data_IF_147866129022
#
_entry.id   IF_147866129022
#
_cell.length_a   1.000
_cell.length_b   1.000
_cell.length_c   1.000
_cell.angle_alpha   90.00
_cell.angle_beta   90.00
_cell.angle_gamma   90.00
#
_symmetry.space_group_name_H-M   'P 1'
#
loop_
_entity.id
_entity.type
_entity.pdbx_description
1 polymer ?
#
# COMPACT_ATOMS: atom_id res chain seq x y z
N UNK A 1 -38.94 47.41 -50.74
CA UNK A 1 -39.04 45.55 -49.91
C UNK A 1 -37.83 44.87 -49.04
N UNK A 2 -37.81 44.81 -48.13
CA UNK A 2 -36.21 44.33 -47.85
C UNK A 2 -36.64 42.92 -46.99
N UNK A 3 -35.73 42.38 -47.78
CA UNK A 3 -36.30 40.48 -47.05
C UNK A 3 -35.17 40.76 -46.05
N UNK A 4 -35.32 40.42 -45.18
CA UNK A 4 -34.74 40.05 -43.88
C UNK A 4 -34.07 38.28 -43.71
N UNK A 5 -32.81 37.75 -44.35
CA UNK A 5 -32.56 36.73 -43.92
C UNK A 5 -31.74 36.66 -42.31
N UNK A 6 -32.89 35.58 -42.07
CA UNK A 6 -32.48 34.84 -40.72
C UNK A 6 -31.28 33.74 -40.75
N UNK A 7 -30.01 34.09 -40.27
CA UNK A 7 -28.78 33.10 -40.36
C UNK A 7 -29.05 32.07 -38.91
N UNK A 8 -29.43 30.61 -38.63
CA UNK A 8 -29.81 30.30 -37.48
C UNK A 8 -28.47 29.56 -37.44
N UNK A 9 -27.51 30.31 -36.62
CA UNK A 9 -26.61 29.72 -35.90
C UNK A 9 -26.42 27.98 -35.25
N UNK A 10 -26.26 27.02 -35.83
CA UNK A 10 -26.33 25.83 -35.09
C UNK A 10 -25.01 25.80 -34.74
N UNK A 11 -25.70 25.49 -32.94
CA UNK A 11 -24.47 25.58 -31.71
C UNK A 11 -23.66 23.89 -31.71
N UNK A 12 -22.99 23.28 -32.53
CA UNK A 12 -22.86 22.15 -32.23
C UNK A 12 -22.35 21.62 -30.93
N UNK A 13 -22.64 21.21 -29.87
CA UNK A 13 -22.15 20.51 -28.88
C UNK A 13 -21.59 19.25 -28.84
N UNK A 14 -20.29 19.66 -28.89
CA UNK A 14 -19.05 17.90 -28.81
C UNK A 14 -19.11 17.58 -27.70
N UNK A 15 -19.58 17.01 -27.51
CA UNK A 15 -19.56 15.77 -26.46
C UNK A 15 -18.39 15.28 -26.76
N UNK A 16 -17.87 15.60 -25.73
CA UNK A 16 -16.15 14.95 -25.18
C UNK A 16 -16.18 13.42 -24.52
N UNK A 17 -16.29 12.61 -24.77
CA UNK A 17 -16.08 11.40 -23.84
C UNK A 17 -14.96 11.93 -22.97
N UNK A 18 -15.24 12.26 -21.61
CA UNK A 18 -14.64 12.32 -20.52
C UNK A 18 -13.59 10.77 -20.89
N UNK A 19 -12.64 10.55 -20.51
CA UNK A 19 -11.70 9.36 -20.58
C UNK A 19 -11.77 9.15 -19.16
N UNK A 20 -12.37 7.93 -18.67
CA UNK A 20 -12.14 7.40 -17.74
C UNK A 20 -11.15 6.57 -17.57
N UNK A 21 -10.09 7.26 -16.64
CA UNK A 21 -8.86 6.60 -16.00
C UNK A 21 -9.26 5.78 -15.06
N UNK A 22 -8.95 4.52 -16.23
CA UNK A 22 -8.92 2.90 -14.53
C UNK A 22 -8.35 3.14 -13.77
N UNK A 23 -9.00 2.94 -12.56
CA UNK A 23 -7.68 2.80 -11.12
C UNK A 23 -6.78 2.01 -11.46
N UNK A 24 -5.80 2.46 -10.57
CA UNK A 24 -4.42 1.90 -10.99
C UNK A 24 -4.08 0.27 -10.20
N UNK A 25 -4.13 -0.40 -10.99
CA UNK A 25 -4.13 -2.03 -9.85
C UNK A 25 -2.97 -1.64 -8.90
N UNK A 26 -3.46 -2.70 -7.65
CA UNK A 26 -2.36 -2.19 -6.55
C UNK A 26 -2.26 -3.74 -6.37
N UNK A 27 -1.20 -4.28 -5.45
CA UNK A 27 -0.42 -5.24 -4.93
C UNK A 27 -0.67 -5.45 -4.06
N UNK A 28 -0.86 -5.71 -2.32
CA UNK A 28 -0.68 -5.56 -1.24
C UNK A 28 -0.19 -6.56 -0.71
N UNK A 29 1.50 -6.53 -0.31
CA UNK A 29 2.56 -7.66 0.14
C UNK A 29 2.19 -7.51 2.05
N UNK A 30 2.49 -8.75 1.97
CA UNK A 30 2.28 -9.13 3.29
C UNK A 30 3.40 -8.30 4.36
N UNK A 31 2.94 -7.44 5.44
CA UNK A 31 3.87 -6.96 6.31
C UNK A 31 4.77 -8.13 6.95
N UNK A 32 6.22 -7.24 7.10
CA UNK A 32 7.35 -7.92 7.49
C UNK A 32 7.60 -7.23 9.14
N UNK A 33 8.20 -8.15 9.99
CA UNK A 33 8.45 -7.32 10.93
C UNK A 33 10.05 -7.17 11.42
N UNK A 34 10.42 -6.31 11.78
CA UNK A 34 12.18 -6.30 12.02
C UNK A 34 11.71 -5.96 13.42
N UNK A 35 12.72 -7.68 13.79
CA UNK A 35 13.01 -7.45 15.38
C UNK A 35 14.20 -7.10 15.32
N UNK A 36 14.26 -6.03 16.18
CA UNK A 36 15.95 -4.93 16.43
C UNK A 36 16.73 -6.15 17.61
N UNK A 37 16.17 -6.92 18.66
CA UNK A 37 16.18 -7.27 19.63
C UNK A 37 16.95 -9.05 19.52
N UNK A 38 15.87 -9.36 18.08
CA UNK A 38 16.97 -10.24 17.34
C UNK A 38 18.13 -10.31 16.85
N UNK A 39 18.49 -9.46 16.45
CA UNK A 39 19.74 -8.68 15.23
C UNK A 39 20.90 -8.84 16.29
N UNK A 40 21.18 -8.35 17.83
CA UNK A 40 21.50 -8.00 18.97
C UNK A 40 22.43 -9.57 19.48
N UNK A 41 21.55 -10.28 19.16
CA UNK A 41 21.70 -12.08 19.87
C UNK A 41 22.84 -12.64 19.64
N UNK A 42 24.06 -12.30 19.66
CA UNK A 42 25.24 -13.30 18.54
C UNK A 42 25.15 -14.48 19.29
N UNK A 43 24.91 -15.64 18.87
CA UNK A 43 25.17 -16.60 18.50
C UNK A 43 23.76 -17.92 18.91
N UNK A 44 23.04 -16.91 18.94
CA UNK A 44 21.20 -17.64 19.42
C UNK A 44 20.79 -17.74 17.78
N UNK A 45 20.10 -19.15 17.47
CA UNK A 45 19.87 -19.48 16.18
C UNK A 45 18.25 -18.83 16.44
N UNK A 46 17.70 -17.78 15.31
CA UNK A 46 16.64 -16.96 15.07
C UNK A 46 15.47 -18.00 15.80
N UNK A 47 15.20 -17.84 16.53
CA UNK A 47 13.62 -18.08 16.78
C UNK A 47 12.74 -17.48 15.99
N UNK A 48 12.05 -18.08 14.93
CA UNK A 48 10.97 -17.73 14.19
C UNK A 48 9.76 -16.54 15.03
N UNK A 49 9.10 -15.93 13.69
CA UNK A 49 8.16 -15.04 14.99
C UNK A 49 7.38 -15.80 15.68
N UNK A 50 7.33 -14.64 16.68
CA UNK A 50 6.23 -14.82 17.65
C UNK A 50 4.93 -15.17 17.07
N UNK A 51 4.20 -16.17 17.39
CA UNK A 51 2.73 -16.67 17.06
C UNK A 51 1.84 -15.51 17.09
N UNK A 52 1.81 -14.76 18.03
CA UNK A 52 1.31 -13.91 18.58
C UNK A 52 1.61 -12.51 17.20
N UNK A 53 2.94 -12.05 16.85
CA UNK A 53 3.29 -11.38 16.49
C UNK A 53 2.96 -11.57 14.54
N UNK A 54 3.25 -12.84 14.49
CA UNK A 54 2.47 -13.18 12.79
C UNK A 54 1.24 -13.23 12.79
N UNK A 55 0.03 -13.26 13.62
CA UNK A 55 -0.83 -13.03 14.07
C UNK A 55 -1.51 -11.88 13.55
N UNK A 56 -0.78 -10.89 14.64
CA UNK A 56 -1.10 -9.38 14.34
C UNK A 56 -0.71 -9.14 12.67
N UNK A 57 0.69 -9.05 12.33
CA UNK A 57 1.36 -9.05 11.02
C UNK A 57 0.03 -9.50 9.59
N UNK A 58 -0.93 -10.62 9.77
CA UNK A 58 -1.71 -10.84 9.28
C UNK A 58 -3.05 -10.41 9.19
N UNK A 59 -3.03 -9.39 10.40
CA UNK A 59 -4.26 -8.84 10.83
C UNK A 59 -4.52 -7.37 9.81
N UNK A 60 -2.92 -6.83 10.38
CA UNK A 60 -2.55 -5.48 9.64
C UNK A 60 -2.57 -5.69 7.79
N UNK A 61 -2.81 -7.06 7.63
CA UNK A 61 -1.75 -6.83 6.28
C UNK A 61 -3.67 -7.33 5.48
N UNK A 62 -4.80 -7.62 5.74
CA UNK A 62 -5.70 -7.68 6.10
C UNK A 62 -6.34 -5.97 5.65
N UNK A 63 -6.62 -5.08 7.24
CA UNK A 63 -6.64 -4.53 7.27
C UNK A 63 -6.44 -3.05 6.03
N UNK A 64 -5.12 -3.15 5.98
CA UNK A 64 -4.44 -2.26 4.58
C UNK A 64 -5.01 -2.94 3.63
N UNK A 65 -5.65 -4.00 3.14
CA UNK A 65 -6.53 -4.65 1.55
C UNK A 65 -7.57 -3.89 1.73
N UNK A 66 -8.04 -4.04 3.07
CA UNK A 66 -9.84 -3.43 3.06
C UNK A 66 -9.52 -1.77 2.77
N UNK A 67 -8.71 -1.04 3.48
CA UNK A 67 -8.91 0.27 3.28
C UNK A 67 -8.61 0.63 1.98
N UNK A 68 -7.54 -0.22 1.23
CA UNK A 68 -6.78 0.52 -0.01
C UNK A 68 -8.22 0.23 -0.79
N UNK A 69 -8.99 -0.95 -0.68
CA UNK A 69 -10.10 -1.09 -1.87
C UNK A 69 -11.73 -0.21 -1.49
N UNK A 70 -11.60 0.20 0.24
CA UNK A 70 -12.41 0.98 0.53
C UNK A 70 -12.43 2.45 -0.01
N UNK A 71 -11.53 2.57 -0.31
CA UNK A 71 -11.09 4.23 -0.85
C UNK A 71 -11.14 4.47 -1.97
N UNK A 72 -11.28 3.64 -3.14
CA UNK A 72 -12.04 3.41 -4.24
C UNK A 72 -11.00 4.14 -5.38
N UNK A 73 -9.67 4.36 -4.65
CA UNK A 73 -8.32 4.72 -5.74
C UNK A 73 -7.79 4.04 -6.41
N UNK A 74 -7.35 2.76 -5.92
CA UNK A 74 -6.59 1.51 -6.13
C UNK A 74 -8.06 0.35 -6.67
N UNK A 75 -7.39 -0.51 -7.68
CA UNK A 75 -8.08 -1.73 -8.14
C UNK A 75 -7.26 -3.05 -7.16
N UNK A 76 -7.54 -3.49 -6.21
CA UNK A 76 -6.54 -4.11 -5.51
C UNK A 76 -6.54 -5.84 -6.13
N UNK A 77 -5.41 -6.05 -6.50
CA UNK A 77 -5.24 -7.51 -6.99
C UNK A 77 -5.33 -8.72 -6.08
N UNK A 78 -5.63 -9.55 -6.70
CA UNK A 78 -5.41 -11.11 -5.73
C UNK A 78 -3.49 -11.27 -6.23
N UNK A 79 -3.09 -11.42 -4.74
CA UNK A 79 -1.48 -12.00 -4.45
C UNK A 79 -1.58 -13.69 -4.88
N UNK A 80 -2.65 -14.15 -4.13
CA UNK A 80 -2.49 -15.92 -4.61
C UNK A 80 -1.98 -16.68 -5.32
N UNK A 81 -1.94 -16.30 -6.97
CA UNK A 81 -1.43 -16.92 -7.99
C UNK A 81 0.24 -16.81 -7.59
N UNK A 82 0.51 -15.78 -6.95
CA UNK A 82 1.90 -15.45 -6.86
C UNK A 82 2.46 -15.93 -5.49
N UNK A 83 1.81 -16.61 -4.25
CA UNK A 83 1.74 -16.67 -2.93
C UNK A 83 3.05 -16.61 -2.36
N UNK A 84 3.59 -18.15 -3.29
CA UNK A 84 4.37 -19.09 -3.02
C UNK A 84 5.82 -18.43 -3.45
N UNK A 85 5.63 -17.64 -4.19
CA UNK A 85 6.80 -16.56 -4.65
C UNK A 85 7.62 -15.78 -4.03
N UNK A 86 6.24 -14.93 -3.36
CA UNK A 86 6.45 -14.18 -1.80
C UNK A 86 6.73 -14.65 -0.90
N UNK A 87 6.76 -16.13 -0.20
CA UNK A 87 7.03 -16.51 0.71
C UNK A 87 8.46 -16.59 0.51
N UNK A 88 8.96 -17.39 -0.81
CA UNK A 88 10.09 -17.77 -1.44
C UNK A 88 11.34 -16.72 -1.07
N UNK A 89 10.42 -15.25 -1.50
CA UNK A 89 10.98 -14.28 -1.04
C UNK A 89 11.13 -13.02 -0.02
N UNK A 90 10.24 -13.24 1.10
CA UNK A 90 10.07 -12.70 2.00
C UNK A 90 11.55 -13.04 2.58
N UNK A 91 11.70 -11.58 3.60
CA UNK A 91 10.94 -10.33 3.89
C UNK A 91 11.01 -9.81 2.40
N UNK A 92 9.91 -9.28 2.44
CA UNK A 92 10.27 -8.07 1.03
C UNK A 92 10.97 -6.94 1.53
N UNK A 93 11.16 -6.46 2.48
CA UNK A 93 12.04 -5.24 2.92
C UNK A 93 13.49 -5.01 2.73
N UNK A 94 13.57 -6.96 2.29
CA UNK A 94 15.12 -7.36 2.09
C UNK A 94 15.33 -7.41 0.15
N UNK A 95 14.01 -7.25 -0.25
CA UNK A 95 14.15 -7.74 -1.43
C UNK A 95 15.07 -7.63 -2.67
N UNK A 96 15.35 -5.74 -2.32
CA UNK A 96 15.92 -4.91 -3.71
C UNK A 96 15.19 -4.95 -4.99
N UNK A 97 14.34 -4.63 -4.54
CA UNK A 97 13.59 -4.71 -6.12
C UNK A 97 12.86 -6.02 -6.83
N UNK A 98 12.71 -7.15 -6.27
CA UNK A 98 11.74 -8.17 -6.47
C UNK A 98 10.36 -8.25 -6.23
N UNK A 99 10.17 -6.75 -5.37
CA UNK A 99 8.54 -6.46 -5.14
C UNK A 99 8.30 -6.32 -6.32
N UNK A 100 8.65 -4.94 -7.26
CA UNK A 100 8.08 -4.98 -8.84
C UNK A 100 8.09 -5.85 -9.37
N UNK A 101 8.97 -6.94 -9.52
CA UNK A 101 8.91 -8.18 -10.46
C UNK A 101 7.58 -9.14 -10.19
N UNK A 102 7.33 -9.12 -8.79
CA UNK A 102 6.35 -9.90 -8.28
C UNK A 102 5.14 -9.20 -8.45
N UNK A 103 5.23 -7.96 -8.32
CA UNK A 103 3.78 -6.78 -8.55
C UNK A 103 3.75 -7.09 -10.43
N UNK A 104 4.41 -6.66 -11.37
CA UNK A 104 4.31 -7.34 -12.30
C UNK A 104 3.66 -8.10 -12.69
N UNK A 105 3.75 -9.33 -12.15
CA UNK A 105 3.25 -11.29 -12.43
C UNK A 105 2.03 -11.39 -12.41
N UNK A 106 1.42 -10.20 -11.70
CA UNK A 106 0.37 -10.09 -11.29
C UNK A 106 -0.51 -8.50 -11.79
N UNK A 107 -0.05 -7.73 -12.52
CA UNK A 107 -0.32 -6.78 -13.45
C UNK A 107 -0.46 -5.52 -12.96
N UNK A 108 -0.19 -5.76 -11.61
CA UNK A 108 -0.15 -4.62 -10.52
C UNK A 108 0.80 -2.93 -11.26
N UNK A 109 0.44 -2.08 -10.57
CA UNK A 109 1.06 -0.62 -11.47
C UNK A 109 1.85 -0.04 -9.78
N UNK A 110 1.31 -0.63 -8.81
CA UNK A 110 1.23 -0.02 -8.08
C UNK A 110 1.50 -1.19 -6.32
N UNK A 111 2.30 -0.65 -5.65
CA UNK A 111 2.70 -1.99 -4.79
C UNK A 111 2.66 -1.33 -3.66
N UNK A 112 2.11 -2.16 -2.42
CA UNK A 112 2.28 -1.74 -0.79
C UNK A 112 3.14 -2.42 -0.27
N UNK A 113 4.21 -1.88 0.62
CA UNK A 113 4.79 -3.09 1.29
C UNK A 113 5.37 -2.38 2.69
N UNK A 114 4.76 -3.70 3.52
CA UNK A 114 4.72 -3.02 4.82
C UNK A 114 5.69 -3.73 5.56
N UNK A 115 6.11 -2.56 7.14
CA UNK A 115 6.83 -2.89 8.11
C UNK A 115 6.70 -3.02 9.50
N UNK A 116 6.49 -3.77 10.15
CA UNK A 116 6.54 -3.48 11.84
C UNK A 116 8.37 -3.70 12.43
N UNK A 117 8.46 -2.81 12.51
CA UNK A 117 9.97 -2.45 13.29
C UNK A 117 9.68 -2.48 14.77
N UNK A 118 10.24 -3.88 15.00
CA UNK A 118 10.51 -4.01 17.08
C UNK A 118 11.34 -3.17 17.63
N UNK A 119 11.41 -2.36 18.36
CA UNK A 119 12.55 -1.98 18.77
C UNK A 119 12.50 -2.28 20.21
N UNK A 120 11.34 -2.66 20.79
CA UNK A 120 11.12 -3.44 22.29
C UNK A 120 9.78 -3.98 22.49
N UNK A 121 9.54 -4.74 23.54
CA UNK A 121 7.82 -5.35 23.40
C UNK A 121 7.20 -4.53 23.98
N UNK A 122 7.21 -3.20 23.83
CA UNK A 122 6.34 -2.24 24.25
C UNK A 122 6.52 -1.16 22.71
N UNK A 123 7.75 -0.85 22.28
CA UNK A 123 7.80 0.11 21.20
C UNK A 123 8.28 -0.47 19.92
N UNK A 124 7.07 -0.18 19.22
CA UNK A 124 7.15 -0.73 17.51
C UNK A 124 6.90 0.44 16.84
N UNK A 125 7.52 0.80 15.39
CA UNK A 125 7.12 1.53 14.31
C UNK A 125 6.56 0.85 13.03
N UNK A 126 5.03 1.51 12.83
CA UNK A 126 4.67 0.89 11.86
C UNK A 126 4.91 1.27 10.53
N UNK A 127 5.69 0.95 9.24
CA UNK A 127 5.63 2.10 8.51
C UNK A 127 5.09 1.07 7.09
N UNK A 128 4.50 2.41 5.89
CA UNK A 128 4.29 1.68 4.33
C UNK A 128 4.86 2.62 3.53
N UNK A 129 5.38 1.36 2.97
CA UNK A 129 5.46 2.53 1.53
C UNK A 129 4.71 1.97 0.23
N UNK A 130 4.70 3.12 -0.71
CA UNK A 130 3.91 2.91 -1.98
C UNK A 130 4.69 3.15 -3.00
N UNK A 131 4.53 2.00 -3.82
CA UNK A 131 6.08 1.84 -4.60
C UNK A 131 5.55 2.32 -6.27
N UNK A 132 5.88 3.15 -6.82
CA UNK A 132 5.25 2.66 -8.47
C UNK A 132 5.89 1.92 -9.07
N UNK A 133 5.72 0.80 -10.15
CA UNK A 133 5.96 -0.47 -10.24
C UNK A 133 6.58 -0.55 -11.37
N UNK A 134 6.37 0.47 -12.62
CA UNK A 134 7.00 0.85 -13.79
C UNK A 134 8.44 1.19 -13.50
N UNK A 135 8.33 2.55 -12.79
CA UNK A 135 9.40 3.41 -12.41
C UNK A 135 10.40 2.84 -11.07
N UNK A 136 9.58 1.91 -10.38
CA UNK A 136 10.73 1.08 -9.47
C UNK A 136 11.02 2.39 -8.04
N UNK A 137 10.05 3.21 -7.67
CA UNK A 137 10.56 4.23 -7.00
C UNK A 137 9.36 3.88 -6.19
N UNK A 138 9.79 4.45 -4.49
CA UNK A 138 8.99 4.90 -3.88
C UNK A 138 7.90 6.68 -4.31
N UNK A 139 6.70 6.35 -4.33
CA UNK A 139 6.19 7.25 -4.70
C UNK A 139 5.00 7.66 -3.75
N UNK A 140 5.16 7.37 -2.57
CA UNK A 140 4.90 7.99 -1.06
C UNK A 140 4.80 6.74 0.28
N UNK A 141 5.05 7.42 1.07
CA UNK A 141 5.27 6.85 2.58
C UNK A 141 4.83 7.26 4.20
N UNK A 142 4.16 6.30 4.77
CA UNK A 142 4.01 6.70 5.62
C UNK A 142 4.56 6.03 7.09
N UNK A 143 4.03 6.87 8.08
CA UNK A 143 5.20 5.56 9.64
C UNK A 143 4.48 6.52 10.68
N UNK A 144 4.05 5.24 11.25
CA UNK A 144 3.55 5.49 13.24
C UNK A 144 4.04 4.87 14.24
N UNK A 145 4.49 5.42 14.93
CA UNK A 145 5.10 4.68 16.51
C UNK A 145 3.74 4.13 17.20
N UNK A 146 4.19 3.41 17.51
CA UNK A 146 2.59 2.72 18.83
C UNK A 146 3.67 1.71 20.14
N UNK A 147 3.07 2.43 21.36
CA UNK A 147 3.17 2.51 22.61
C UNK A 147 2.85 1.02 23.30
N UNK A 148 3.05 -0.29 23.40
CA UNK A 148 2.02 -1.45 23.86
C UNK A 148 1.79 -2.30 22.38
N UNK A 149 1.41 -3.68 22.52
CA UNK A 149 1.64 -4.92 21.35
C UNK A 149 0.20 -4.98 21.81
N UNK A 150 -0.79 -4.80 21.34
CA UNK A 150 -2.02 -5.02 21.16
C UNK A 150 -2.84 -4.84 19.83
N UNK A 151 -3.50 -5.60 19.15
CA UNK A 151 -4.39 -5.91 18.20
C UNK A 151 -4.25 -4.38 17.43
N UNK A 152 -5.94 -3.79 18.77
CA UNK A 152 -5.85 -2.17 18.65
C UNK A 152 -4.69 -1.31 18.17
N UNK A 153 -3.99 -1.30 18.77
CA UNK A 153 -2.48 -0.40 18.46
C UNK A 153 -1.98 -0.52 17.08
N UNK A 154 -2.25 -2.15 16.59
CA UNK A 154 -1.40 -2.12 15.43
C UNK A 154 -2.58 -1.76 14.11
N UNK A 155 -3.51 -1.72 14.63
CA UNK A 155 -4.67 -1.45 13.32
C UNK A 155 -5.03 -0.11 13.75
N UNK A 156 -5.04 0.28 14.85
CA UNK A 156 -5.00 1.96 14.64
C UNK A 156 -3.87 2.73 13.83
N UNK A 157 -2.61 2.25 14.12
CA UNK A 157 -1.58 2.80 13.21
C UNK A 157 -1.63 2.83 11.38
N UNK A 158 -2.21 1.34 11.13
CA UNK A 158 -2.44 1.23 9.92
C UNK A 158 -3.75 2.49 9.63
N UNK A 159 -4.74 2.17 10.17
CA UNK A 159 -5.44 3.24 9.88
C UNK A 159 -5.09 4.84 9.80
N UNK A 160 -4.18 5.30 10.83
CA UNK A 160 -3.87 6.10 11.14
C UNK A 160 -2.38 6.87 10.13
N UNK A 161 -1.73 5.89 9.03
CA UNK A 161 -0.96 6.22 8.33
C UNK A 161 -1.70 6.42 6.80
N UNK A 162 -2.95 5.00 6.62
CA UNK A 162 -3.72 5.29 5.04
C UNK A 162 -4.01 6.66 5.61
N UNK A 163 -5.05 7.21 6.52
CA UNK A 163 -6.19 8.26 6.72
C UNK A 163 -5.12 9.31 6.74
N UNK A 164 -4.06 9.68 7.20
CA UNK A 164 -3.05 10.86 7.92
C UNK A 164 -2.00 11.21 6.71
N UNK A 165 -1.48 9.97 6.16
CA UNK A 165 0.24 9.97 5.45
C UNK A 165 -0.22 9.55 4.29
N UNK A 166 -0.89 8.83 3.86
CA UNK A 166 -1.03 8.16 2.69
C UNK A 166 -2.35 9.14 1.38
N UNK A 167 -3.46 9.25 2.34
CA UNK A 167 -4.34 10.03 1.63
C UNK A 167 -4.83 11.58 2.04
N UNK A 168 -3.88 11.80 2.89
CA UNK A 168 -3.68 13.25 3.55
C UNK A 168 -3.83 14.44 1.96
N UNK A 169 -4.74 14.88 1.73
CA UNK A 169 -4.21 16.05 0.73
C UNK A 169 -3.25 16.64 0.71
N UNK A 170 -2.60 16.81 0.22
CA UNK A 170 -0.90 17.76 -0.24
C UNK A 170 -1.37 18.92 -0.22
N UNK A 171 -2.79 19.20 -0.60
CA UNK A 171 -3.46 20.55 -1.06
C UNK A 171 -3.54 21.52 -0.32
N UNK A 172 -3.47 21.29 0.97
CA UNK A 172 -3.46 22.57 2.77
C UNK A 172 -2.33 22.77 2.98
N UNK A 173 -1.57 23.50 2.22
CA UNK A 173 -0.59 24.85 2.59
C UNK A 173 -0.92 25.98 2.32
#
# INVERSE_FOLDING_TARGET
MIAKRIVTLALAFALYPAAASAAQKAIIFPFDLIDQQQQFEIGLMPTGLDPEDKRRLEIITAELAKLIKDSGRYEVVDSAPIAKEIDDKSPMYKCNGCEDDLAKKVGADVAFIGTVRKASDVLFTVSIYVRDVANQKVINQGSSEIYGNTDKMWLRAVNYIVDRRLYADKGAK
#
